data_IF_119313427123
#
_entry.id   IF_119313427123
#
_cell.length_a   1.000
_cell.length_b   1.000
_cell.length_c   1.000
_cell.angle_alpha   90.00
_cell.angle_beta   90.00
_cell.angle_gamma   90.00
#
_symmetry.space_group_name_H-M   'P 1'
#
loop_
_entity.id
_entity.type
_entity.pdbx_description
1 polymer ?
#
# COMPACT_ATOMS: atom_id res chain seq x y z
N UNK A 1 -29.47 -1.26 9.30
CA UNK A 1 -28.13 -0.94 9.43
C UNK A 1 -27.14 -1.29 8.77
N UNK A 2 -27.44 -0.04 6.60
CA UNK A 2 -26.29 -1.00 6.04
C UNK A 2 -24.96 -0.60 6.88
N UNK A 3 -23.99 -1.51 6.56
CA UNK A 3 -22.69 -1.68 7.39
C UNK A 3 -22.23 -0.31 5.95
N UNK A 4 -21.32 0.81 6.87
CA UNK A 4 -20.76 1.64 5.95
C UNK A 4 -19.26 0.93 5.44
N UNK A 5 -19.27 0.42 4.18
CA UNK A 5 -18.07 0.11 3.79
C UNK A 5 -17.23 1.20 3.55
N UNK A 6 -15.96 0.87 4.22
CA UNK A 6 -15.03 1.90 4.07
C UNK A 6 -13.90 1.40 2.76
N UNK A 7 -13.80 1.62 1.95
CA UNK A 7 -12.43 1.39 1.00
C UNK A 7 -11.36 2.24 1.12
N UNK A 8 -10.17 2.32 1.33
CA UNK A 8 -8.96 2.63 1.11
C UNK A 8 -8.37 2.58 -0.24
N UNK A 9 -7.40 3.71 -0.56
CA UNK A 9 -6.57 3.78 -1.26
C UNK A 9 -5.58 4.34 -1.21
N UNK A 10 -4.56 2.98 -2.02
CA UNK A 10 -2.83 3.63 -1.10
C UNK A 10 -2.17 4.01 -2.33
N UNK A 11 -1.05 5.34 -2.12
CA UNK A 11 -0.86 5.92 -3.35
C UNK A 11 0.61 5.27 -3.50
N UNK A 12 1.19 4.19 -4.30
CA UNK A 12 2.37 3.73 -4.34
C UNK A 12 3.10 3.95 -5.30
N UNK A 13 2.49 5.02 -6.20
CA UNK A 13 3.38 5.38 -7.64
C UNK A 13 4.26 6.67 -7.17
N UNK A 14 5.16 6.63 -6.77
CA UNK A 14 5.90 8.06 -6.66
C UNK A 14 7.09 8.22 -7.40
N UNK A 15 7.42 8.99 -7.94
CA UNK A 15 8.78 8.70 -8.46
C UNK A 15 9.96 9.11 -7.40
N UNK A 16 9.42 8.96 -6.29
CA UNK A 16 11.24 8.39 -5.24
C UNK A 16 12.47 9.00 -5.75
N UNK A 17 12.14 10.24 -5.86
CA UNK A 17 13.72 11.08 -6.28
C UNK A 17 14.80 11.75 -5.28
N UNK A 18 14.54 11.56 -3.85
CA UNK A 18 14.55 12.05 -2.45
C UNK A 18 15.53 10.90 -2.40
N UNK A 19 14.55 9.47 -1.92
CA UNK A 19 15.26 8.45 -1.51
C UNK A 19 15.87 7.73 -2.73
N UNK A 20 16.21 7.94 -3.28
CA UNK A 20 16.42 6.40 -4.61
C UNK A 20 16.26 5.52 -4.70
N UNK A 21 15.51 4.75 -3.85
CA UNK A 21 14.66 3.90 -4.01
C UNK A 21 13.45 4.01 -3.72
N UNK A 22 12.32 3.08 -4.50
CA UNK A 22 10.87 2.54 -4.14
C UNK A 22 10.49 3.01 -2.77
N UNK A 23 10.15 3.49 -2.21
CA UNK A 23 9.46 3.89 -1.37
C UNK A 23 8.47 2.70 -0.63
N UNK A 24 7.67 2.61 -1.72
CA UNK A 24 6.63 1.64 -1.31
C UNK A 24 7.25 0.20 -1.06
N UNK A 25 8.19 -0.26 -1.44
CA UNK A 25 8.89 -1.75 -1.54
C UNK A 25 10.34 -1.56 -0.52
N UNK A 26 10.71 -0.36 0.53
CA UNK A 26 11.22 -0.36 1.39
C UNK A 26 11.15 -1.07 3.08
N UNK A 27 11.72 -1.84 3.46
CA UNK A 27 12.10 -2.82 4.44
C UNK A 27 11.59 -2.30 5.81
N UNK A 28 11.25 -2.79 6.29
CA UNK A 28 10.72 -2.44 8.09
C UNK A 28 10.46 -3.45 8.87
N UNK A 29 11.70 -3.78 9.64
CA UNK A 29 10.87 -5.22 10.73
C UNK A 29 10.88 -6.04 9.28
N UNK A 30 11.54 -6.49 7.99
CA UNK A 30 10.81 -7.55 7.43
C UNK A 30 9.65 -7.45 6.45
N UNK A 31 9.16 -6.28 6.68
CA UNK A 31 8.19 -6.00 5.75
C UNK A 31 7.84 -4.95 4.93
N UNK A 32 7.42 -4.89 3.61
CA UNK A 32 7.65 -3.51 3.04
C UNK A 32 6.78 -2.32 3.79
N UNK A 33 7.28 -0.96 3.03
CA UNK A 33 6.45 0.16 3.94
C UNK A 33 4.57 -0.12 3.21
N UNK A 34 4.69 -0.69 1.81
CA UNK A 34 3.18 -1.34 1.44
C UNK A 34 2.31 -2.04 2.20
N UNK A 35 2.79 -3.16 2.66
CA UNK A 35 2.26 -4.36 3.82
C UNK A 35 2.21 -3.88 5.20
N UNK A 36 2.88 -3.22 5.82
CA UNK A 36 3.17 -2.56 6.82
C UNK A 36 1.36 -1.55 7.11
N UNK A 37 1.08 -0.72 5.92
CA UNK A 37 0.35 0.17 5.64
C UNK A 37 -0.96 -0.56 5.38
N UNK A 38 -1.27 -1.49 4.18
CA UNK A 38 -2.16 -2.66 3.95
C UNK A 38 -2.59 -3.17 5.45
N UNK A 39 -2.19 -3.25 6.56
CA UNK A 39 -1.90 -4.21 7.40
C UNK A 39 -2.94 -3.14 8.72
N UNK A 40 -2.28 -2.27 8.42
CA UNK A 40 -2.94 -1.24 9.25
C UNK A 40 -4.46 -1.00 9.20
N UNK A 41 -4.39 -0.55 7.40
CA UNK A 41 -5.94 -0.28 6.35
C UNK A 41 -7.08 -1.24 6.86
N UNK A 42 -6.01 -2.47 6.79
CA UNK A 42 -7.74 -3.92 6.90
C UNK A 42 -8.38 -3.71 8.10
N UNK A 43 -7.69 -3.35 9.51
CA UNK A 43 -8.44 -2.82 10.98
C UNK A 43 -9.78 -2.49 10.59
N UNK A 44 -9.92 -1.34 9.48
CA UNK A 44 -10.79 -0.18 9.29
C UNK A 44 -11.24 -0.18 7.93
N UNK A 45 -10.78 -1.25 6.94
CA UNK A 45 -11.24 -0.95 5.46
C UNK A 45 -11.39 -2.23 5.27
N UNK A 46 -12.73 -2.28 4.21
CA UNK A 46 -13.56 -4.02 3.96
C UNK A 46 -12.57 -4.07 2.12
N UNK A 47 -12.32 -2.96 1.94
CA UNK A 47 -11.59 -2.47 0.64
C UNK A 47 -10.09 -2.30 0.28
N UNK A 48 -9.27 -2.43 -0.30
CA UNK A 48 -7.58 -1.73 -0.05
C UNK A 48 -7.30 -2.17 -1.82
N UNK A 49 -7.29 -0.51 -2.29
CA UNK A 49 -6.65 -0.36 -3.74
C UNK A 49 -5.70 -0.11 -3.49
N UNK A 50 -4.89 -0.14 -4.31
CA UNK A 50 -3.35 0.16 -4.75
C UNK A 50 -3.21 0.96 -5.77
N UNK A 51 -3.05 2.12 -5.86
CA UNK A 51 -2.50 2.60 -6.96
C UNK A 51 -0.95 2.87 -7.05
N UNK A 52 -0.76 2.02 -8.17
CA UNK A 52 0.85 2.05 -8.77
C UNK A 52 0.82 2.17 -9.47
N UNK A 53 2.63 2.64 -10.00
CA UNK A 53 3.12 2.76 -11.52
C UNK A 53 4.26 1.55 -11.70
N UNK A 54 4.34 0.54 -11.26
CA UNK A 54 4.78 -0.60 -11.60
C UNK A 54 4.28 -1.97 -11.83
N UNK A 55 4.78 -3.09 -12.04
CA UNK A 55 4.32 -4.09 -12.25
C UNK A 55 3.08 -4.63 -11.07
N UNK A 56 2.43 -5.27 -11.62
CA UNK A 56 0.64 -5.55 -10.60
C UNK A 56 1.32 -6.59 -10.01
N UNK A 57 2.34 -7.09 -10.03
CA UNK A 57 3.22 -8.72 -9.26
C UNK A 57 3.93 -8.35 -7.78
N UNK A 58 4.78 -6.79 -8.68
CA UNK A 58 5.61 -6.19 -7.53
C UNK A 58 4.85 -5.77 -6.14
N UNK A 59 3.18 -5.03 -6.52
CA UNK A 59 2.88 -4.98 -5.00
C UNK A 59 2.00 -5.89 -4.24
N UNK A 60 1.89 -7.54 -4.83
CA UNK A 60 1.30 -8.40 -4.70
C UNK A 60 2.52 -10.14 -4.32
N UNK A 61 4.34 -9.45 -4.49
CA UNK A 61 4.54 -10.18 -3.25
C UNK A 61 5.10 -9.69 -2.13
#
# INVERSE_FOLDING_TARGET
MSEMKISAVLLAGGQSKRMGKDKAFLQLNGKTFLRIIAEKLSIYCDQIIVSGNKEKKLYLS
#
